data_IF_329061093880
#
_entry.id   IF_329061093880
#
_cell.length_a   1.000
_cell.length_b   1.000
_cell.length_c   1.000
_cell.angle_alpha   90.00
_cell.angle_beta   90.00
_cell.angle_gamma   90.00
#
_symmetry.space_group_name_H-M   'P 1'
#
loop_
_entity.id
_entity.type
_entity.pdbx_description
1 polymer ?
#
# COMPACT_ATOMS: atom_id res chain seq x y z
N UNK A 1 3.66 13.39 -22.03
CA UNK A 1 2.94 14.65 -21.94
C UNK A 1 2.41 14.58 -20.78
N UNK A 2 1.32 14.43 -20.29
CA UNK A 2 0.98 14.71 -19.25
C UNK A 2 1.64 14.62 -18.04
N UNK A 3 2.13 13.92 -17.60
CA UNK A 3 3.25 13.56 -16.67
C UNK A 3 4.19 14.97 -16.48
N UNK A 4 5.06 14.86 -17.61
CA UNK A 4 5.74 16.43 -17.74
C UNK A 4 5.00 17.94 -17.21
N UNK A 5 3.51 17.61 -18.71
CA UNK A 5 2.66 19.36 -17.67
C UNK A 5 2.35 19.15 -16.06
N UNK A 6 2.02 18.18 -15.68
CA UNK A 6 1.90 18.32 -14.04
C UNK A 6 3.14 18.52 -13.59
N UNK A 7 4.32 18.04 -13.52
CA UNK A 7 5.48 18.37 -13.12
C UNK A 7 5.54 19.96 -12.74
N UNK A 8 5.53 20.21 -14.49
CA UNK A 8 5.63 21.94 -14.46
C UNK A 8 4.90 22.33 -13.89
N UNK A 9 3.43 22.29 -13.36
CA UNK A 9 2.50 22.90 -12.36
C UNK A 9 2.85 22.68 -11.06
N UNK A 10 3.63 22.10 -10.84
CA UNK A 10 4.18 21.94 -9.46
C UNK A 10 3.93 20.49 -8.47
N UNK A 11 3.60 19.20 -9.43
CA UNK A 11 3.04 17.97 -9.33
C UNK A 11 4.34 16.99 -8.79
N UNK A 12 4.96 17.07 -7.33
CA UNK A 12 6.13 16.12 -7.24
C UNK A 12 6.18 14.77 -7.08
N UNK A 13 4.93 14.24 -7.10
CA UNK A 13 4.45 12.77 -6.94
C UNK A 13 3.37 12.12 -7.73
N UNK A 14 3.85 11.69 -8.51
CA UNK A 14 2.63 10.28 -9.22
C UNK A 14 2.85 8.95 -8.48
N UNK A 15 1.77 8.46 -8.16
CA UNK A 15 1.03 7.11 -8.32
C UNK A 15 1.04 6.13 -9.29
N UNK A 16 1.27 5.05 -9.31
CA UNK A 16 0.80 4.40 -10.96
C UNK A 16 0.17 3.13 -9.85
N UNK A 17 -1.32 3.27 -10.51
CA UNK A 17 -2.31 2.70 -10.05
C UNK A 17 -2.79 2.16 -11.38
N UNK A 18 -4.48 1.65 -10.83
CA UNK A 18 -5.32 1.45 -12.23
C UNK A 18 -5.70 -0.13 -11.71
N UNK A 19 -6.46 -1.28 -12.90
CA UNK A 19 -6.40 -2.56 -12.41
C UNK A 19 -5.47 -3.21 -11.61
N UNK A 20 -4.71 -3.98 -12.19
CA UNK A 20 -3.48 -4.29 -11.85
C UNK A 20 -2.10 -3.71 -12.61
N UNK A 21 -1.44 -2.76 -11.88
CA UNK A 21 -0.19 -1.70 -13.04
C UNK A 21 0.82 -2.86 -13.51
N UNK A 22 1.07 -4.08 -12.40
CA UNK A 22 1.92 -5.13 -13.16
C UNK A 22 2.04 -5.79 -14.17
N UNK A 23 0.82 -5.68 -14.60
CA UNK A 23 -0.04 -6.65 -15.97
C UNK A 23 0.41 -5.64 -16.67
N UNK A 24 1.01 -4.19 -16.72
CA UNK A 24 0.65 -3.47 -17.76
C UNK A 24 2.30 -3.80 -18.81
N UNK A 25 2.44 -4.23 -19.92
CA UNK A 25 3.29 -4.69 -21.18
C UNK A 25 4.32 -3.09 -20.60
N UNK A 26 6.00 -3.53 -20.74
CA UNK A 26 7.03 -2.56 -20.86
C UNK A 26 6.59 -1.75 -19.41
N UNK A 27 6.08 -1.99 -18.25
CA UNK A 27 5.92 -1.20 -17.09
C UNK A 27 7.49 -0.67 -16.80
N UNK A 28 8.79 -0.89 -16.45
CA UNK A 28 9.92 -1.03 -16.17
C UNK A 28 10.17 0.37 -16.75
N UNK A 29 10.04 0.21 -18.58
CA UNK A 29 10.26 1.50 -19.85
C UNK A 29 9.31 2.59 -19.31
N UNK A 30 8.12 2.56 -19.02
CA UNK A 30 7.53 3.98 -18.43
C UNK A 30 7.73 4.44 -17.68
N UNK A 31 8.28 3.50 -16.39
CA UNK A 31 8.92 4.13 -15.01
C UNK A 31 10.11 5.13 -15.13
N UNK A 32 11.15 4.55 -15.92
CA UNK A 32 12.26 5.21 -16.37
C UNK A 32 12.19 6.45 -17.10
N UNK A 33 11.05 6.42 -18.22
CA UNK A 33 10.63 7.62 -18.85
C UNK A 33 9.78 8.64 -17.89
N UNK A 34 9.32 7.78 -16.91
CA UNK A 34 8.85 8.92 -15.79
C UNK A 34 10.14 9.80 -14.82
N UNK A 35 10.71 8.98 -14.56
CA UNK A 35 12.08 9.09 -13.68
C UNK A 35 12.79 9.83 -13.89
N UNK A 36 13.10 10.30 -15.37
CA UNK A 36 13.82 11.40 -16.14
C UNK A 36 13.25 12.92 -15.93
N UNK A 37 11.65 12.85 -15.62
CA UNK A 37 11.14 14.29 -15.48
C UNK A 37 11.55 14.86 -14.07
N UNK A 38 11.89 16.16 -14.33
CA UNK A 38 12.28 16.87 -13.16
C UNK A 38 11.71 17.67 -12.86
N UNK A 39 10.87 18.10 -11.58
CA UNK A 39 10.42 19.27 -10.66
C UNK A 39 10.72 20.57 -11.05
N UNK A 40 9.89 21.74 -11.03
CA UNK A 40 9.96 23.05 -10.85
C UNK A 40 11.81 22.92 -10.19
N UNK A 41 11.35 22.88 -8.85
CA UNK A 41 12.52 22.62 -7.80
C UNK A 41 13.67 21.80 -8.12
N UNK A 42 14.51 21.28 -9.37
CA UNK A 42 15.92 20.77 -9.45
C UNK A 42 15.54 18.99 -9.25
N UNK A 43 14.21 18.84 -8.49
CA UNK A 43 14.52 17.37 -7.74
C UNK A 43 13.74 16.09 -8.77
N UNK A 44 13.94 15.11 -8.99
CA UNK A 44 13.27 13.92 -9.35
C UNK A 44 11.82 13.40 -8.71
N UNK A 45 10.64 13.28 -9.92
CA UNK A 45 9.48 12.88 -8.98
C UNK A 45 9.70 11.48 -8.39
N UNK A 46 8.50 12.02 -7.13
CA UNK A 46 8.55 10.56 -6.09
C UNK A 46 7.45 10.08 -6.97
N UNK A 47 8.37 9.18 -7.37
CA UNK A 47 7.91 7.50 -8.14
C UNK A 47 6.94 6.45 -7.00
N UNK A 48 5.83 6.16 -7.31
CA UNK A 48 5.34 5.60 -6.23
C UNK A 48 4.47 4.25 -7.41
N UNK A 49 4.47 3.06 -6.73
CA UNK A 49 3.12 2.05 -7.29
C UNK A 49 2.21 1.83 -6.33
N UNK A 50 1.01 1.09 -6.89
CA UNK A 50 0.36 0.46 -5.73
C UNK A 50 -0.48 -0.33 -6.76
N UNK A 51 -0.16 -1.92 -5.85
CA UNK A 51 -0.10 -2.94 -6.53
C UNK A 51 -1.04 -4.19 -5.64
N UNK A 52 -1.82 -5.48 -6.38
CA UNK A 52 -2.21 -6.76 -5.91
C UNK A 52 -0.84 -7.87 -5.11
N UNK A 53 0.40 -6.85 -5.32
CA UNK A 53 1.64 -7.76 -5.51
C UNK A 53 2.01 -9.03 -5.94
N UNK A 54 0.93 -9.79 -6.63
CA UNK A 54 1.17 -10.89 -7.55
C UNK A 54 2.45 -11.23 -8.33
N UNK A 55 3.15 -10.57 -8.41
CA UNK A 55 3.93 -10.68 -9.57
C UNK A 55 5.47 -9.62 -9.27
N UNK A 56 5.81 -9.46 -8.01
CA UNK A 56 6.63 -8.57 -7.71
C UNK A 56 7.88 -9.32 -7.58
N UNK A 57 7.91 -10.90 -7.51
CA UNK A 57 8.38 -11.63 -7.13
C UNK A 57 9.54 -11.65 -8.42
N UNK A 58 9.19 -11.56 -9.48
CA UNK A 58 9.36 -11.60 -10.66
C UNK A 58 10.28 -9.88 -11.53
N UNK A 59 9.34 -8.87 -10.58
CA UNK A 59 8.98 -7.26 -11.69
C UNK A 59 9.92 -6.22 -10.34
N UNK A 60 9.67 -6.70 -9.07
CA UNK A 60 10.68 -5.55 -8.24
C UNK A 60 11.85 -5.20 -8.49
N UNK A 61 12.79 -5.91 -8.74
CA UNK A 61 14.04 -5.33 -9.25
C UNK A 61 14.26 -4.80 -10.43
N UNK A 62 14.11 -5.02 -11.64
CA UNK A 62 13.73 -3.99 -12.65
C UNK A 62 12.98 -2.49 -12.66
N UNK A 63 11.61 -2.98 -11.52
CA UNK A 63 11.34 -1.56 -11.40
C UNK A 63 12.04 -0.75 -10.49
N UNK A 64 12.92 -1.41 -9.62
CA UNK A 64 13.69 -0.36 -8.72
C UNK A 64 14.69 -0.24 -9.62
N UNK A 65 15.42 -0.84 -10.36
CA UNK A 65 16.16 -0.29 -11.48
C UNK A 65 15.94 0.64 -12.51
N UNK A 66 14.55 0.95 -13.10
CA UNK A 66 13.86 2.03 -13.79
C UNK A 66 13.53 3.18 -12.64
N UNK A 67 13.70 3.00 -11.42
CA UNK A 67 13.55 4.44 -10.88
C UNK A 67 12.71 4.38 -9.86
N UNK A 68 11.64 3.53 -10.08
CA UNK A 68 10.69 3.61 -8.67
C UNK A 68 11.67 3.54 -7.40
N UNK A 69 10.80 4.28 -6.71
CA UNK A 69 11.12 4.23 -5.19
C UNK A 69 10.34 3.43 -4.06
N UNK A 70 9.29 3.61 -4.06
CA UNK A 70 8.57 3.14 -3.35
C UNK A 70 7.27 2.68 -3.42
N UNK A 71 6.58 1.13 -2.98
CA UNK A 71 5.57 0.70 -3.10
C UNK A 71 4.62 0.54 -2.18
N UNK A 72 3.67 0.41 -2.37
CA UNK A 72 2.29 -0.21 -1.42
C UNK A 72 1.66 -1.61 -2.39
N UNK A 73 1.65 -2.32 -1.66
CA UNK A 73 1.01 -3.80 -1.91
C UNK A 73 -0.40 -3.89 -1.16
N UNK A 74 -1.59 -4.18 -1.79
CA UNK A 74 -3.37 -4.28 -1.27
C UNK A 74 -2.28 -5.82 -0.76
N UNK A 75 -3.28 -5.94 0.66
CA UNK A 75 -3.26 -7.47 1.17
C UNK A 75 -4.20 -7.20 2.57
N UNK A 76 -5.82 -7.91 2.64
CA UNK A 76 -6.65 -7.89 3.23
C UNK A 76 -6.67 -8.61 4.20
N UNK A 77 -6.33 -9.75 4.11
CA UNK A 77 -5.86 -10.86 5.02
C UNK A 77 -4.55 -11.61 4.83
N UNK A 78 -4.68 -11.93 6.13
CA UNK A 78 -3.11 -12.89 6.12
C UNK A 78 -4.04 -14.58 6.11
N UNK A 79 -5.48 -14.38 6.28
CA UNK A 79 -6.05 -15.54 5.72
C UNK A 79 -6.19 -16.14 4.61
N UNK A 80 -5.61 -17.07 3.88
CA UNK A 80 -5.98 -16.97 2.50
C UNK A 80 -7.61 -17.14 1.99
N UNK A 81 -8.17 -17.76 2.65
CA UNK A 81 -9.74 -17.98 2.36
C UNK A 81 -10.63 -16.51 2.29
N UNK A 82 -10.00 -15.61 3.80
CA UNK A 82 -10.74 -14.19 3.49
C UNK A 82 -10.18 -13.41 2.31
N UNK A 83 -8.98 -13.38 2.67
CA UNK A 83 -8.59 -12.41 0.91
C UNK A 83 -8.62 -13.08 0.12
N UNK A 84 -8.85 -14.24 -0.61
CA UNK A 84 -9.91 -14.46 -2.17
C UNK A 84 -11.02 -14.28 -2.00
N UNK A 85 -11.32 -14.04 -0.82
CA UNK A 85 -13.01 -13.50 -0.85
C UNK A 85 -12.99 -11.99 -0.89
N UNK A 86 -11.99 -11.43 -0.08
CA UNK A 86 -12.36 -9.69 -0.47
C UNK A 86 -11.85 -9.35 -1.49
N UNK A 87 -10.90 -10.02 -2.54
CA UNK A 87 -10.09 -9.15 -3.24
C UNK A 87 -10.66 -9.77 -4.66
N UNK A 88 -11.27 -10.70 -5.14
CA UNK A 88 -11.69 -11.74 -6.05
C UNK A 88 -10.92 -12.17 -6.91
N UNK A 89 -9.74 -12.79 -6.03
CA UNK A 89 -8.27 -13.43 -6.82
C UNK A 89 -8.05 -14.70 -6.65
N UNK A 90 -7.13 -15.26 -7.52
CA UNK A 90 -7.08 -16.76 -7.70
C UNK A 90 -5.60 -16.90 -7.48
N UNK A 91 -4.77 -16.31 -6.96
CA UNK A 91 -3.83 -16.46 -5.99
C UNK A 91 -3.28 -16.30 -4.18
N UNK A 92 -2.68 -17.49 -3.41
CA UNK A 92 -2.66 -17.63 -2.44
C UNK A 92 -1.77 -16.12 -1.69
N UNK A 93 -1.77 -15.40 -0.39
CA UNK A 93 -1.11 -14.81 0.49
C UNK A 93 0.04 -15.06 0.44
N UNK A 94 0.51 -15.91 0.55
CA UNK A 94 2.07 -16.17 0.38
C UNK A 94 2.56 -15.97 -0.53
N UNK A 95 2.15 -15.61 -1.92
CA UNK A 95 2.72 -15.15 -3.10
C UNK A 95 2.48 -13.57 -3.12
N UNK A 96 1.62 -12.68 -2.44
CA UNK A 96 1.81 -11.82 -2.12
C UNK A 96 2.80 -11.19 -1.03
N UNK A 97 3.18 -12.28 0.02
CA UNK A 97 3.95 -12.01 0.96
C UNK A 97 5.37 -11.88 0.54
N UNK A 98 5.98 -13.29 -0.46
CA UNK A 98 7.24 -13.46 -1.12
C UNK A 98 7.31 -12.37 -1.81
N UNK A 99 6.28 -11.23 -2.99
CA UNK A 99 6.06 -10.34 -3.42
C UNK A 99 6.78 -8.96 -2.35
N UNK A 100 6.44 -8.62 -1.23
CA UNK A 100 6.72 -7.97 -0.45
C UNK A 100 7.85 -7.49 -0.36
N UNK A 101 8.53 -9.57 0.03
CA UNK A 101 10.09 -9.43 0.43
C UNK A 101 10.72 -9.37 -0.32
N UNK A 102 10.37 -9.63 -2.09
CA UNK A 102 10.83 -9.25 -2.85
C UNK A 102 11.15 -7.51 -3.26
N UNK A 103 10.20 -6.88 -2.83
CA UNK A 103 10.19 -5.60 -2.93
C UNK A 103 11.14 -5.12 -2.01
N UNK A 104 11.42 -5.42 -0.71
CA UNK A 104 12.25 -5.00 0.41
C UNK A 104 13.88 -5.16 -0.51
N UNK A 105 13.94 -6.33 -0.75
CA UNK A 105 14.97 -6.96 -0.97
C UNK A 105 15.91 -6.02 -2.46
N UNK A 106 14.57 -5.76 -3.31
CA UNK A 106 15.19 -4.53 -4.49
C UNK A 106 15.49 -3.34 -4.01
N UNK A 107 14.87 -3.16 -2.67
CA UNK A 107 14.86 -1.61 -1.78
C UNK A 107 14.40 -0.39 -2.70
N UNK A 108 13.20 -1.05 -2.06
CA UNK A 108 11.86 -0.40 -2.85
C UNK A 108 11.29 -0.13 -0.97
N UNK A 109 11.78 1.32 -0.97
CA UNK A 109 11.50 1.51 0.66
C UNK A 109 10.82 2.69 1.13
N UNK A 110 10.02 3.32 1.69
CA UNK A 110 9.43 2.11 2.62
C UNK A 110 8.64 1.67 1.57
N UNK A 111 8.40 0.11 2.09
CA UNK A 111 7.09 -0.88 1.44
C UNK A 111 5.81 -0.67 2.47
N UNK A 112 4.84 -0.33 1.82
CA UNK A 112 3.54 -0.08 2.41
C UNK A 112 2.45 -1.09 2.23
N UNK A 113 1.95 -1.80 3.01
CA UNK A 113 0.67 -2.80 3.03
C UNK A 113 -0.70 -2.03 3.54
N UNK A 114 -1.10 -1.83 2.52
CA UNK A 114 -2.90 -1.22 2.84
C UNK A 114 -3.64 -2.59 2.71
N UNK A 115 -4.74 -2.74 3.84
CA UNK A 115 -5.60 -3.49 4.20
C UNK A 115 -7.16 -2.83 4.36
N UNK A 116 -7.92 -3.28 3.46
CA UNK A 116 -9.18 -2.08 3.63
C UNK A 116 -10.06 -3.49 5.11
N UNK A 117 -10.80 -2.46 5.80
CA UNK A 117 -11.22 -3.32 6.29
C UNK A 117 -12.49 -3.58 6.71
N UNK A 118 -13.10 -4.32 6.69
CA UNK A 118 -15.10 -4.76 6.53
C UNK A 118 -15.11 -5.37 7.78
N UNK A 119 -16.10 -4.90 8.56
CA UNK A 119 -16.90 -5.65 9.42
C UNK A 119 -17.58 -6.71 9.06
N UNK A 120 -16.96 -8.32 10.11
CA UNK A 120 -17.83 -9.20 9.53
C UNK A 120 -17.32 -10.18 8.82
N UNK A 121 -15.81 -9.71 8.18
CA UNK A 121 -15.76 -10.31 6.78
C UNK A 121 -13.92 -10.41 6.94
N UNK A 122 -13.31 -9.35 7.49
CA UNK A 122 -11.38 -9.44 7.25
C UNK A 122 -11.54 -8.61 8.98
N UNK A 123 -12.32 -7.85 9.90
CA UNK A 123 -11.52 -7.24 10.90
C UNK A 123 -11.45 -7.93 11.93
N UNK A 124 -11.94 -9.41 12.13
CA UNK A 124 -10.82 -9.93 13.34
C UNK A 124 -9.41 -10.24 13.08
N UNK A 125 -9.09 -10.08 11.35
CA UNK A 125 -7.40 -10.45 10.93
C UNK A 125 -6.87 -9.37 11.09
N UNK A 126 -6.93 -7.78 11.44
CA UNK A 126 -6.50 -6.35 11.80
C UNK A 126 -5.25 -7.05 13.03
N UNK A 127 -5.14 -7.55 13.64
CA UNK A 127 -4.40 -7.99 14.72
C UNK A 127 -3.56 -8.93 14.66
N UNK A 128 -3.42 -10.08 13.69
CA UNK A 128 -2.62 -10.95 12.85
C UNK A 128 -1.79 -10.21 11.77
N UNK A 129 -2.42 -9.21 10.96
CA UNK A 129 -1.83 -8.57 9.92
C UNK A 129 -1.22 -7.54 10.56
N UNK A 130 -1.08 -6.71 12.16
CA UNK A 130 -0.49 -5.65 12.93
C UNK A 130 0.83 -6.77 13.33
N UNK A 131 0.42 -8.04 13.43
CA UNK A 131 1.44 -8.57 14.48
C UNK A 131 2.64 -9.22 13.25
N UNK A 132 2.40 -9.86 12.53
CA UNK A 132 3.16 -10.34 11.05
C UNK A 132 4.06 -9.18 10.46
N UNK A 133 3.64 -8.00 10.20
CA UNK A 133 4.85 -6.87 9.79
C UNK A 133 5.16 -6.39 10.76
N UNK A 134 4.87 -6.42 12.64
CA UNK A 134 6.10 -5.85 13.56
C UNK A 134 7.18 -5.79 13.89
N UNK A 135 8.24 -5.13 13.43
CA UNK A 135 9.77 -5.09 13.14
C UNK A 135 10.22 -5.66 11.63
N UNK A 136 9.23 -5.30 11.10
CA UNK A 136 9.73 -5.89 9.38
C UNK A 136 10.55 -4.64 8.77
N UNK A 137 10.12 -3.73 8.92
CA UNK A 137 10.23 -2.18 8.51
C UNK A 137 9.16 -1.32 7.56
N UNK A 138 7.93 -2.69 7.28
CA UNK A 138 7.19 -2.71 6.48
C UNK A 138 5.84 -1.59 7.59
N UNK A 139 5.19 -0.61 6.59
CA UNK A 139 3.91 -0.21 7.01
C UNK A 139 3.09 -0.71 6.45
N UNK A 140 1.95 -0.66 7.98
CA UNK A 140 0.79 -1.36 7.81
C UNK A 140 -0.55 -0.59 7.47
N UNK A 141 -1.36 -0.12 6.26
CA UNK A 141 -1.91 1.02 6.87
C UNK A 141 -3.67 0.33 6.51
N UNK A 142 -4.65 0.69 7.78
CA UNK A 142 -5.93 0.02 8.00
C UNK A 142 -6.78 1.15 7.23
N UNK A 143 -7.41 0.75 6.38
CA UNK A 143 -8.15 1.26 6.01
C UNK A 143 -9.68 1.17 5.88
N UNK A 144 -10.57 2.19 6.23
CA UNK A 144 -11.77 2.17 6.88
C UNK A 144 -12.46 1.63 5.23
N UNK A 145 -13.27 0.37 5.42
CA UNK A 145 -14.49 0.18 4.17
C UNK A 145 -14.82 1.25 3.62
N UNK A 146 -15.13 1.84 2.29
CA UNK A 146 -15.73 3.07 1.63
C UNK A 146 -16.29 2.79 0.66
N UNK A 147 -17.46 3.53 0.64
CA UNK A 147 -18.21 3.36 -0.96
C UNK A 147 -17.54 4.12 -1.91
N UNK A 148 -17.02 3.17 -3.42
CA UNK A 148 -16.63 3.42 -4.03
C UNK A 148 -17.44 3.12 -5.55
N UNK A 149 -18.32 3.60 -5.41
CA UNK A 149 -20.08 3.48 -6.03
C UNK A 149 -20.56 2.65 -5.86
N UNK A 150 -21.51 2.26 -6.72
CA UNK A 150 -22.80 0.77 -6.94
C UNK A 150 -22.21 -0.81 -7.26
N UNK A 151 -21.11 -0.39 -7.32
CA UNK A 151 -20.44 -1.76 -7.44
C UNK A 151 -19.79 -2.53 -6.23
N UNK A 152 -19.53 -1.63 -5.05
CA UNK A 152 -19.70 -2.84 -3.95
C UNK A 152 -20.43 -3.38 -2.74
N UNK A 153 -21.79 -2.74 -2.64
CA UNK A 153 -22.54 -3.05 -2.02
C UNK A 153 -22.73 -2.38 -1.03
N UNK A 154 -21.83 -0.95 -0.48
CA UNK A 154 -21.35 -0.42 0.49
C UNK A 154 -22.34 0.11 1.22
N UNK A 155 -22.40 -0.77 2.71
CA UNK A 155 -23.85 0.30 3.92
C UNK A 155 -22.45 0.32 5.28
N UNK A 156 -23.08 1.70 5.94
CA UNK A 156 -22.56 2.21 6.83
C UNK A 156 -22.09 0.84 8.13
N UNK A 157 -23.18 -0.45 8.06
CA UNK A 157 -23.03 -1.40 8.88
C UNK A 157 -21.59 -2.08 8.50
N UNK A 158 -20.88 -1.89 7.37
CA UNK A 158 -19.97 -2.45 7.14
C UNK A 158 -18.82 -1.85 7.73
N UNK A 159 -18.96 -0.91 7.89
CA UNK A 159 -17.32 0.48 8.71
C UNK A 159 -16.86 0.10 10.03
N UNK A 160 -15.94 -0.46 9.61
CA UNK A 160 -15.00 -0.55 11.33
C UNK A 160 -14.33 1.18 11.69
N UNK A 161 -15.09 1.64 12.24
CA UNK A 161 -14.09 2.80 12.59
C UNK A 161 -12.51 2.67 12.92
N UNK A 162 -11.75 3.61 12.44
CA UNK A 162 -10.45 3.74 12.35
C UNK A 162 -9.57 3.69 14.06
N UNK A 163 -10.49 4.19 14.93
CA UNK A 163 -10.33 3.97 16.23
C UNK A 163 -10.64 2.49 17.36
N UNK A 164 -11.63 2.06 16.67
CA UNK A 164 -11.72 0.56 17.37
C UNK A 164 -10.73 -0.35 16.41
N UNK A 165 -10.33 -0.13 15.66
CA UNK A 165 -9.00 -0.79 14.89
C UNK A 165 -7.84 -0.62 15.64
N UNK A 166 -7.40 0.66 15.91
CA UNK A 166 -6.61 1.38 16.58
C UNK A 166 -6.39 0.09 18.50
N UNK A 167 -7.89 0.31 18.80
CA UNK A 167 -8.27 -0.14 19.84
C UNK A 167 -7.75 -1.89 20.08
N UNK A 168 -8.35 -2.18 19.25
CA UNK A 168 -8.28 -3.64 18.82
C UNK A 168 -6.53 -4.10 19.13
N UNK A 169 -5.77 -3.28 18.12
CA UNK A 169 -4.07 -3.63 18.03
C UNK A 169 -3.39 -2.95 19.25
N UNK A 170 -3.92 -1.70 19.80
CA UNK A 170 -3.22 -1.30 21.32
C UNK A 170 -3.85 -2.48 21.88
N UNK A 171 -4.55 -3.28 22.55
CA UNK A 171 -4.98 -3.93 23.57
C UNK A 171 -3.76 -5.34 23.46
N UNK A 172 -3.50 -5.56 21.91
CA UNK A 172 -2.49 -7.22 22.23
C UNK A 172 -1.05 -6.46 21.96
N UNK A 173 -0.88 -5.09 21.11
CA UNK A 173 0.28 -4.55 20.72
C UNK A 173 0.12 -2.47 21.21
N UNK A 174 0.60 -2.73 22.65
CA UNK A 174 0.74 -1.59 22.97
C UNK A 174 1.65 0.10 21.65
N UNK A 175 0.74 0.92 21.60
CA UNK A 175 0.86 1.39 20.46
C UNK A 175 0.71 3.19 21.18
N UNK A 176 1.85 4.20 20.28
CA UNK A 176 1.64 5.33 20.50
C UNK A 176 1.31 6.32 19.75
N UNK A 177 0.82 7.24 20.00
CA UNK A 177 0.41 8.14 18.75
C UNK A 177 1.63 8.56 17.77
N UNK A 178 1.77 9.11 17.10
CA UNK A 178 2.94 9.62 16.35
C UNK A 178 2.13 11.14 15.49
N UNK A 179 2.84 12.16 15.72
CA UNK A 179 3.01 13.29 14.58
C UNK A 179 2.92 13.31 13.15
N UNK A 180 2.42 13.78 12.42
CA UNK A 180 1.93 13.97 10.75
C UNK A 180 3.46 13.95 10.47
N UNK A 181 3.58 13.67 9.63
CA UNK A 181 5.11 13.82 8.60
C UNK A 181 4.97 14.73 7.69
N UNK A 182 3.71 15.56 7.65
CA UNK A 182 3.40 16.58 6.20
C UNK A 182 2.44 17.02 6.83
N UNK A 183 2.21 18.59 6.27
CA UNK A 183 0.76 19.22 6.32
C UNK A 183 0.00 18.95 5.47
N UNK A 184 -1.19 18.45 6.34
CA UNK A 184 -2.47 18.12 5.60
C UNK A 184 -2.53 16.35 5.40
N UNK A 185 -1.57 15.83 6.26
CA UNK A 185 -2.04 14.30 6.30
C UNK A 185 -3.14 13.56 6.67
N UNK A 186 -3.96 13.41 6.55
CA UNK A 186 -4.90 12.38 6.92
C UNK A 186 -5.31 11.23 7.87
N UNK A 187 -4.23 10.60 7.67
CA UNK A 187 -3.77 9.41 8.12
C UNK A 187 -3.39 9.38 9.78
N UNK A 188 -4.39 8.97 10.47
CA UNK A 188 -3.40 8.88 11.61
C UNK A 188 -2.45 7.97 12.17
N UNK A 189 -1.03 8.24 12.79
CA UNK A 189 -0.14 8.07 12.96
C UNK A 189 0.21 6.84 14.11
N UNK A 190 0.27 5.48 14.20
CA UNK A 190 0.69 5.06 15.21
C UNK A 190 2.19 4.50 15.16
N UNK A 191 2.77 3.96 16.71
CA UNK A 191 4.16 3.06 16.51
C UNK A 191 3.80 2.43 17.80
N UNK A 192 4.61 1.10 17.45
CA UNK A 192 4.20 0.26 18.69
C UNK A 192 5.52 1.24 19.77
N UNK A 193 5.12 0.51 21.37
CA UNK A 193 5.75 1.48 22.43
C UNK A 193 7.20 0.53 22.92
N UNK A 194 7.16 -0.44 21.85
CA UNK A 194 8.65 -1.34 22.27
C UNK A 194 9.19 -0.96 20.67
N UNK A 195 9.45 -0.10 20.04
CA UNK A 195 9.79 0.12 18.92
C UNK A 195 9.72 -1.02 17.55
#
# INVERSE_FOLDING_TARGET
RFAKISAELGVEKIRLTGGEPTLRRNLPALIEMLAQIKTPFGGPLDLTLTTNGSTLVKQAKALKNAGLQRITVSLDSMDDAVFRAMNDVDFPVRDVLKGIDAALAAGLAPVKVNMVVKRGVNDHTVVDMARHFKGTGVIVRFIEFMDVGSSNGWRMDDVVPSRDIVAAINAAHPLVATDAQYEGEVAGRWQYADG
#
